data_IF_571852107694
#
_entry.id   IF_571852107694
#
_cell.length_a   1.000
_cell.length_b   1.000
_cell.length_c   1.000
_cell.angle_alpha   90.00
_cell.angle_beta   90.00
_cell.angle_gamma   90.00
#
_symmetry.space_group_name_H-M   'P 1'
#
loop_
_entity.id
_entity.type
_entity.pdbx_description
1 polymer ?
#
# COMPACT_ATOMS: atom_id res chain seq x y z
N UNK A 1 -3.03 -12.33 -5.07
CA UNK A 1 -3.05 -12.78 -3.30
C UNK A 1 -2.18 -12.43 -2.51
N UNK A 2 -2.61 -11.73 -1.37
CA UNK A 2 -1.60 -11.39 -0.37
C UNK A 2 -1.27 -12.53 0.52
N UNK A 3 0.01 -12.91 0.63
CA UNK A 3 0.93 -14.08 2.00
C UNK A 3 -0.15 -13.24 3.20
N UNK A 4 -0.81 -14.07 3.77
CA UNK A 4 -1.34 -13.93 5.65
C UNK A 4 -0.35 -13.13 6.07
N UNK A 5 1.17 -13.33 6.26
CA UNK A 5 1.76 -12.89 6.77
C UNK A 5 1.78 -11.16 7.09
N UNK A 6 2.12 -10.37 5.65
CA UNK A 6 1.66 -9.20 5.14
C UNK A 6 0.79 -8.61 5.32
N UNK A 7 -0.67 -9.56 4.82
CA UNK A 7 -1.87 -8.90 5.47
C UNK A 7 -1.93 -8.37 6.55
N UNK A 8 -1.69 -9.30 7.99
CA UNK A 8 -1.44 -8.99 9.01
C UNK A 8 -0.33 -7.40 9.65
N UNK A 9 0.56 -7.63 8.85
CA UNK A 9 1.57 -6.57 8.88
C UNK A 9 0.71 -5.43 8.90
N UNK A 10 0.36 -5.10 7.16
CA UNK A 10 -0.35 -3.82 6.81
C UNK A 10 -1.65 -3.57 7.92
N UNK A 11 -2.66 -4.47 7.93
CA UNK A 11 -3.73 -4.34 9.20
C UNK A 11 -3.17 -3.76 10.63
N UNK A 12 -2.30 -4.42 10.98
CA UNK A 12 -1.31 -3.72 12.04
C UNK A 12 -1.12 -2.44 12.51
N UNK A 13 -0.99 -1.75 10.97
CA UNK A 13 -0.39 -0.23 10.54
C UNK A 13 -1.85 0.85 11.32
N UNK A 14 -2.78 -0.16 11.60
CA UNK A 14 -4.06 1.00 11.87
C UNK A 14 -3.69 1.77 13.28
N UNK A 15 -3.20 0.62 13.89
CA UNK A 15 -2.43 1.30 15.70
C UNK A 15 -1.27 1.56 15.44
N UNK A 16 -1.18 2.74 16.78
CA UNK A 16 -0.20 3.84 16.62
C UNK A 16 1.65 3.16 16.97
N UNK A 17 1.48 2.01 17.95
CA UNK A 17 2.43 1.40 18.35
C UNK A 17 2.99 0.61 17.31
N UNK A 18 2.20 -0.10 15.88
CA UNK A 18 3.16 -0.90 15.15
C UNK A 18 3.50 0.43 14.17
N UNK A 19 2.69 1.23 14.26
CA UNK A 19 3.36 2.39 13.14
C UNK A 19 4.73 2.87 13.48
N UNK A 20 4.91 3.30 14.84
CA UNK A 20 5.99 3.75 15.88
C UNK A 20 7.16 2.60 15.25
N UNK A 21 6.86 1.88 15.73
CA UNK A 21 7.69 -0.11 15.88
C UNK A 21 8.37 0.13 14.12
N UNK A 22 7.79 0.11 13.16
CA UNK A 22 7.67 -0.10 12.06
C UNK A 22 8.28 1.10 11.11
N UNK A 23 8.09 2.22 11.49
CA UNK A 23 8.44 3.63 11.06
C UNK A 23 8.08 3.92 9.70
N UNK A 24 6.79 3.52 9.66
CA UNK A 24 5.94 3.70 8.61
C UNK A 24 4.22 4.02 9.29
N UNK A 25 3.73 4.67 7.87
CA UNK A 25 1.90 4.95 8.16
C UNK A 25 1.92 4.68 6.62
N UNK A 26 -0.33 4.62 7.38
CA UNK A 26 -0.73 3.83 5.32
C UNK A 26 -0.83 5.46 4.81
N UNK A 27 -1.08 5.55 3.83
CA UNK A 27 -1.72 6.70 3.11
C UNK A 27 -2.68 5.84 1.79
N UNK A 28 -4.22 6.49 1.79
CA UNK A 28 -5.36 5.82 1.31
C UNK A 28 -6.00 6.66 -0.19
N UNK A 29 -6.52 6.31 -1.09
CA UNK A 29 -7.25 7.39 -1.91
C UNK A 29 -6.07 7.47 -2.80
N UNK A 30 -6.34 7.66 -4.02
CA UNK A 30 -5.63 7.52 -5.47
C UNK A 30 -4.71 8.72 -5.65
N UNK A 31 -5.39 9.92 -5.16
CA UNK A 31 -4.59 11.48 -5.23
C UNK A 31 -3.40 11.21 -4.15
N UNK A 32 -3.60 11.00 -2.76
CA UNK A 32 -2.69 11.22 -1.50
C UNK A 32 -1.74 10.47 -2.27
N UNK A 33 -2.33 9.01 -3.03
CA UNK A 33 -0.82 8.07 -3.12
C UNK A 33 -0.28 8.57 -4.57
N UNK A 34 -0.66 9.48 -5.13
CA UNK A 34 -0.19 10.01 -6.29
C UNK A 34 0.83 10.74 -5.47
N UNK A 35 0.52 11.65 -4.89
CA UNK A 35 1.26 12.98 -4.16
C UNK A 35 2.35 12.61 -3.63
N UNK A 36 1.87 11.26 -2.77
CA UNK A 36 3.31 10.34 -2.41
C UNK A 36 4.58 10.50 -3.32
N UNK A 37 4.14 9.57 -4.47
CA UNK A 37 5.05 9.39 -5.25
C UNK A 37 6.11 10.39 -5.90
N UNK A 38 4.89 11.29 -6.58
CA UNK A 38 5.80 12.33 -7.17
C UNK A 38 6.38 13.18 -6.22
N UNK A 39 6.08 13.26 -4.99
CA UNK A 39 7.33 13.92 -3.79
C UNK A 39 8.48 13.01 -3.66
N UNK A 40 8.35 12.02 -4.14
CA UNK A 40 9.60 10.91 -4.04
C UNK A 40 9.86 10.75 -2.79
N UNK A 41 8.71 10.28 -2.14
CA UNK A 41 8.72 9.87 -0.61
C UNK A 41 9.12 8.74 -0.59
N UNK A 42 9.37 7.98 0.44
CA UNK A 42 10.70 6.64 0.27
C UNK A 42 8.90 5.61 0.92
N UNK A 43 8.38 4.98 -0.05
CA UNK A 43 6.99 4.36 -0.14
C UNK A 43 8.05 2.89 -0.19
N UNK A 44 7.47 2.19 0.58
CA UNK A 44 7.87 0.93 0.90
C UNK A 44 6.63 -0.16 0.04
N UNK A 45 5.53 0.29 -0.23
CA UNK A 45 4.32 -0.30 -0.61
C UNK A 45 3.27 0.43 -1.41
N UNK A 46 2.78 -0.01 -2.72
CA UNK A 46 1.37 0.19 -2.88
C UNK A 46 1.04 -0.75 -3.54
N UNK A 47 -0.27 -0.82 -2.58
CA UNK A 47 -1.59 -2.07 -2.56
C UNK A 47 -2.69 -1.56 -3.26
N UNK A 48 -2.65 -1.87 -4.39
CA UNK A 48 -4.21 -2.15 -4.93
C UNK A 48 -4.55 -3.54 -5.70
N UNK A 49 -5.73 -3.02 -6.30
CA UNK A 49 -6.52 -4.24 -7.17
C UNK A 49 -5.55 -4.02 -8.48
N UNK A 50 -5.42 -5.50 -9.25
CA UNK A 50 -4.45 -5.38 -10.66
C UNK A 50 -5.38 -4.95 -11.40
N UNK A 51 -6.64 -4.71 -12.04
CA UNK A 51 -7.74 -3.67 -12.20
C UNK A 51 -6.70 -2.67 -12.24
N UNK A 52 -6.99 -2.05 -10.89
CA UNK A 52 -6.38 -0.47 -10.41
C UNK A 52 -5.08 -0.16 -11.58
N UNK A 53 -3.94 -1.25 -10.82
CA UNK A 53 -3.15 -1.36 -11.43
C UNK A 53 -2.92 -0.87 -12.98
N UNK A 54 -3.39 -1.76 -13.92
CA UNK A 54 -3.24 -1.79 -15.00
C UNK A 54 -4.12 -0.51 -15.83
N UNK A 55 -5.31 0.13 -14.67
CA UNK A 55 -5.64 1.81 -14.91
C UNK A 55 -4.81 3.05 -14.73
N UNK A 56 -3.75 2.61 -14.41
CA UNK A 56 -3.41 3.62 -13.75
C UNK A 56 -1.51 4.19 -13.97
N UNK A 57 -1.49 4.90 -14.77
CA UNK A 57 -0.57 5.36 -15.25
C UNK A 57 0.91 5.97 -14.87
N UNK A 58 0.73 5.73 -13.13
CA UNK A 58 1.71 6.50 -12.59
C UNK A 58 3.23 5.79 -12.36
N UNK A 59 4.07 6.45 -12.56
CA UNK A 59 5.10 5.37 -12.79
C UNK A 59 5.39 5.11 -11.40
N UNK A 60 5.54 3.76 -10.58
CA UNK A 60 6.58 3.19 -9.62
C UNK A 60 7.37 2.02 -10.13
N UNK A 61 8.23 1.32 -9.25
CA UNK A 61 8.90 0.71 -9.12
C UNK A 61 8.02 -0.46 -8.92
N UNK A 62 8.58 -1.85 -9.75
CA UNK A 62 7.60 -3.06 -9.30
C UNK A 62 8.34 -3.72 -8.45
N UNK A 63 9.17 -3.57 -7.70
CA UNK A 63 9.31 -4.32 -6.15
C UNK A 63 8.33 -3.42 -5.07
N UNK A 64 7.91 -2.18 -5.47
CA UNK A 64 7.05 -1.78 -4.22
C UNK A 64 5.25 -1.98 -4.98
N UNK A 65 5.13 -2.90 -5.77
CA UNK A 65 3.98 -3.14 -6.02
C UNK A 65 2.96 -4.36 -5.09
N UNK A 66 2.16 -4.18 -4.84
CA UNK A 66 1.57 -5.23 -4.21
C UNK A 66 -0.22 -5.49 -4.69
N UNK A 67 -0.11 -6.57 -5.05
CA UNK A 67 -1.50 -6.63 -5.66
C UNK A 67 -2.74 -7.42 -4.86
N UNK A 68 -3.55 -7.05 -4.77
CA UNK A 68 -4.49 -7.20 -3.38
C UNK A 68 -6.11 -7.62 -4.31
N UNK A 69 -6.63 -9.24 -3.76
CA UNK A 69 -7.67 -9.63 -4.20
C UNK A 69 -8.99 -8.10 -3.45
N UNK A 70 -9.73 -7.91 -4.17
CA UNK A 70 -10.79 -7.22 -3.28
C UNK A 70 -11.03 -7.20 -1.68
N UNK A 71 -11.28 -8.97 -1.44
CA UNK A 71 -11.50 -9.08 -0.16
C UNK A 71 -10.26 -8.99 0.92
N UNK A 72 -9.31 -8.87 0.07
CA UNK A 72 -7.98 -8.63 1.23
C UNK A 72 -7.81 -6.85 1.36
N UNK A 73 -8.36 -5.87 0.59
CA UNK A 73 -8.19 -4.68 0.41
C UNK A 73 -9.85 -4.08 1.58
N UNK A 74 -10.79 -4.73 1.49
CA UNK A 74 -11.60 -4.46 2.30
C UNK A 74 -10.74 -4.76 3.78
N UNK A 75 -10.17 -5.26 3.90
CA UNK A 75 -9.13 -5.56 5.10
C UNK A 75 -7.87 -4.82 6.09
N UNK A 76 -7.64 -4.12 5.09
CA UNK A 76 -6.21 -3.14 5.15
C UNK A 76 -6.61 -1.93 5.46
#
# INVERSE_FOLDING_TARGET
MIPKSQLKNFTALAKKKFRNEAGVFVVEGRKLVEEALRAKAKVKHVIATEAFFNAWDTPMKESVKVVAGAKDMDRI
#
